data_IF_196816001527
#
_entry.id   IF_196816001527
#
_cell.length_a   1.000
_cell.length_b   1.000
_cell.length_c   1.000
_cell.angle_alpha   90.00
_cell.angle_beta   90.00
_cell.angle_gamma   90.00
#
_symmetry.space_group_name_H-M   'P 1'
#
loop_
_entity.id
_entity.type
_entity.pdbx_description
1 polymer ?
#
# COMPACT_ATOMS: atom_id res chain seq x y z
N UNK A 1 13.20 -9.17 -6.35
CA UNK A 1 12.47 -10.27 -6.69
C UNK A 1 11.17 -9.56 -6.06
N UNK A 2 10.09 -9.72 -7.15
CA UNK A 2 8.74 -9.41 -6.84
C UNK A 2 7.51 -10.84 -7.14
N UNK A 3 6.93 -10.64 -6.06
CA UNK A 3 5.80 -11.18 -5.86
C UNK A 3 4.54 -10.99 -6.19
N UNK A 4 3.80 -11.90 -6.77
CA UNK A 4 2.30 -11.71 -7.08
C UNK A 4 1.53 -12.32 -6.17
N UNK A 5 0.80 -12.07 -5.87
CA UNK A 5 -0.65 -12.38 -4.72
C UNK A 5 -2.26 -12.34 -5.30
N UNK A 6 -2.49 -13.38 -6.65
CA UNK A 6 -3.61 -13.19 -7.36
C UNK A 6 -5.31 -13.49 -6.19
N UNK A 7 -6.23 -12.79 -6.38
CA UNK A 7 -7.45 -13.16 -6.11
C UNK A 7 -6.85 -13.09 -4.37
N UNK A 8 -6.52 -12.05 -3.98
CA UNK A 8 -6.64 -11.63 -2.36
C UNK A 8 -8.01 -11.75 -2.24
N UNK A 9 -8.32 -10.99 -2.56
CA UNK A 9 -10.04 -10.67 -2.47
C UNK A 9 -10.87 -11.08 -3.72
N UNK A 10 -11.55 -11.74 -3.18
CA UNK A 10 -12.52 -12.04 -4.38
C UNK A 10 -13.09 -10.46 -5.00
N UNK A 11 -14.24 -10.90 -5.92
CA UNK A 11 -14.67 -9.37 -6.83
C UNK A 11 -15.86 -9.04 -5.93
N UNK A 12 -16.08 -9.70 -5.08
CA UNK A 12 -17.44 -8.98 -4.20
C UNK A 12 -16.50 -8.44 -3.38
N UNK A 13 -15.73 -8.59 -2.41
CA UNK A 13 -15.26 -8.02 -1.35
C UNK A 13 -14.30 -6.89 -1.78
N UNK A 14 -13.94 -6.94 -3.55
CA UNK A 14 -13.50 -5.64 -3.66
C UNK A 14 -14.43 -4.71 -4.00
N UNK A 15 -15.61 -4.88 -4.35
CA UNK A 15 -16.84 -4.05 -4.57
C UNK A 15 -17.50 -3.61 -3.42
N UNK A 16 -16.81 -4.28 -2.28
CA UNK A 16 -17.75 -3.87 -0.94
C UNK A 16 -16.39 -2.69 -0.27
N UNK A 17 -15.33 -2.80 -0.80
CA UNK A 17 -14.20 -2.43 0.06
C UNK A 17 -14.88 -0.49 -1.06
N UNK A 18 -14.58 -1.40 -2.78
CA UNK A 18 -15.22 0.42 -3.25
C UNK A 18 -16.38 0.99 -2.76
N UNK A 19 -17.40 0.35 -2.58
CA UNK A 19 -18.52 0.94 -2.20
C UNK A 19 -18.40 1.69 -0.85
N UNK A 20 -17.48 1.76 -0.10
CA UNK A 20 -17.18 2.08 1.27
C UNK A 20 -16.35 3.54 1.13
N UNK A 21 -14.90 2.81 0.12
CA UNK A 21 -14.37 4.46 -0.06
C UNK A 21 -15.23 5.25 -0.79
N UNK A 22 -16.07 5.07 -1.77
CA UNK A 22 -16.88 6.19 -2.31
C UNK A 22 -17.59 7.18 -1.38
N UNK A 23 -17.59 6.37 0.07
CA UNK A 23 -18.12 7.52 1.33
C UNK A 23 -16.99 8.25 1.80
N UNK A 24 -15.83 7.81 1.76
CA UNK A 24 -14.76 8.44 2.41
C UNK A 24 -14.39 9.75 1.69
N UNK A 25 -13.52 10.52 3.10
CA UNK A 25 -13.03 11.90 2.71
C UNK A 25 -11.73 11.93 2.07
N UNK A 26 -11.40 11.92 1.25
CA UNK A 26 -10.19 12.43 0.30
C UNK A 26 -9.85 13.72 0.25
N UNK A 27 -8.47 13.40 0.58
CA UNK A 27 -7.65 14.47 1.07
C UNK A 27 -6.64 14.41 -0.02
N UNK A 28 -5.89 15.93 -0.36
CA UNK A 28 -4.72 15.84 -1.23
C UNK A 28 -3.43 15.67 -0.39
N UNK A 29 -3.41 14.08 -1.33
CA UNK A 29 -1.74 12.68 -1.01
C UNK A 29 -0.88 13.79 -0.28
N UNK A 30 -0.59 14.97 -0.65
CA UNK A 30 0.75 15.89 -0.51
C UNK A 30 0.75 16.17 0.65
N UNK A 31 -0.38 16.42 1.76
CA UNK A 31 -0.70 16.33 2.92
C UNK A 31 -0.53 15.41 4.11
N UNK A 32 -0.22 14.24 3.51
CA UNK A 32 -0.44 12.66 4.37
C UNK A 32 0.84 11.68 3.69
N UNK A 33 2.23 12.87 2.94
CA UNK A 33 3.27 12.17 3.06
C UNK A 33 4.64 12.73 3.69
N UNK A 34 5.84 12.12 4.44
CA UNK A 34 6.63 12.49 4.82
C UNK A 34 7.04 13.56 3.66
N UNK A 35 8.09 14.48 4.64
CA UNK A 35 8.68 15.98 3.78
C UNK A 35 9.38 15.61 2.25
N UNK A 36 9.68 14.00 2.08
CA UNK A 36 10.70 13.90 0.95
C UNK A 36 9.64 13.33 -0.30
N UNK A 37 8.44 12.75 0.59
CA UNK A 37 7.62 12.01 -0.52
C UNK A 37 6.50 13.10 -0.88
N UNK A 38 6.24 14.63 -0.44
CA UNK A 38 5.27 15.08 -0.78
C UNK A 38 5.21 15.63 -1.92
N UNK A 39 6.84 16.22 -2.99
CA UNK A 39 7.10 16.72 -3.66
C UNK A 39 7.09 15.63 -5.37
N UNK A 40 6.70 14.63 -4.83
CA UNK A 40 6.05 13.95 -6.33
C UNK A 40 4.83 13.37 -6.12
N UNK A 41 4.31 13.78 -5.42
CA UNK A 41 2.79 12.81 -5.33
C UNK A 41 1.59 13.72 -5.71
N UNK A 42 1.29 13.88 -6.64
CA UNK A 42 0.07 14.29 -7.00
C UNK A 42 -1.11 12.80 -7.41
N UNK A 43 -1.82 13.04 -6.09
CA UNK A 43 -2.97 11.71 -6.16
C UNK A 43 -3.49 11.97 -4.60
N UNK A 44 -5.34 11.52 -4.14
CA UNK A 44 -5.69 11.48 -3.24
C UNK A 44 -5.43 10.49 -2.27
N UNK A 45 -5.36 10.68 -0.72
CA UNK A 45 -5.58 9.82 -0.23
C UNK A 45 -6.70 9.91 1.13
N UNK A 46 -6.56 8.59 1.28
CA UNK A 46 -7.38 8.88 2.90
C UNK A 46 -6.54 9.76 4.16
N UNK A 47 -7.18 10.05 5.05
CA UNK A 47 -6.79 9.85 6.23
C UNK A 47 -6.33 9.26 7.13
N UNK A 48 -5.24 9.82 7.78
CA UNK A 48 -4.64 8.05 8.72
C UNK A 48 -5.62 7.73 9.69
N UNK A 49 -6.68 8.72 10.03
CA UNK A 49 -7.56 8.65 11.26
C UNK A 49 -8.86 8.31 10.75
N UNK A 50 -8.92 8.02 9.15
CA UNK A 50 -10.26 7.96 9.03
C UNK A 50 -10.68 6.41 9.02
N UNK A 51 -11.92 6.76 9.43
CA UNK A 51 -12.84 5.70 10.16
C UNK A 51 -13.09 4.05 9.34
N UNK A 52 -13.38 4.74 8.06
CA UNK A 52 -13.16 3.84 6.76
C UNK A 52 -12.16 3.21 6.13
N UNK A 53 -10.92 3.90 6.15
CA UNK A 53 -9.61 3.67 6.25
C UNK A 53 -9.31 2.65 7.11
N UNK A 54 -9.40 2.14 8.37
CA UNK A 54 -9.29 1.79 9.40
C UNK A 54 -9.94 0.33 9.79
N UNK A 55 -11.14 0.44 9.18
CA UNK A 55 -12.13 -0.83 9.32
C UNK A 55 -11.57 -1.87 8.04
N UNK A 56 -11.35 -1.13 6.82
CA UNK A 56 -10.73 -1.84 5.89
C UNK A 56 -9.70 -2.36 5.80
N UNK A 57 -8.38 -1.55 6.35
CA UNK A 57 -6.91 -1.84 6.83
C UNK A 57 -6.95 -2.79 8.05
N UNK A 58 -7.93 -3.06 9.10
CA UNK A 58 -7.94 -4.51 9.72
C UNK A 58 -7.98 -5.45 9.00
N UNK A 59 -9.59 -5.78 8.42
CA UNK A 59 -10.22 -6.63 7.58
C UNK A 59 -8.71 -7.21 6.14
N UNK A 60 -8.09 -6.19 5.83
CA UNK A 60 -6.95 -6.81 4.30
C UNK A 60 -5.89 -7.16 5.55
N UNK A 61 -5.60 -7.01 6.40
CA UNK A 61 -4.29 -7.43 7.54
C UNK A 61 -5.03 -8.56 7.74
N UNK A 62 -6.20 -8.91 8.15
CA UNK A 62 -6.44 -10.50 8.74
C UNK A 62 -6.34 -11.33 7.67
N UNK A 63 -6.67 -10.86 5.94
CA UNK A 63 -7.13 -11.70 5.34
C UNK A 63 -5.39 -11.84 4.93
N UNK A 64 -4.38 -11.20 4.98
CA UNK A 64 -3.11 -11.25 4.81
C UNK A 64 -2.60 -12.34 5.59
N UNK A 65 -2.92 -12.59 6.84
CA UNK A 65 -2.57 -12.91 7.97
C UNK A 65 -3.12 -14.49 7.74
N UNK A 66 -3.66 -14.64 6.83
CA UNK A 66 -4.78 -16.40 6.80
C UNK A 66 -4.24 -16.37 5.48
N UNK A 67 -3.48 -16.09 4.59
CA UNK A 67 -3.05 -16.11 2.78
C UNK A 67 -1.60 -16.91 3.34
N UNK A 68 -1.15 -18.04 2.92
CA UNK A 68 -0.22 -18.79 2.43
C UNK A 68 0.93 -18.12 2.12
N UNK A 69 0.20 -17.97 0.96
CA UNK A 69 1.08 -17.57 -0.06
C UNK A 69 2.18 -15.97 0.84
N UNK A 70 1.36 -15.24 1.17
CA UNK A 70 1.79 -13.85 1.46
C UNK A 70 2.84 -14.18 2.82
N UNK A 71 2.37 -14.75 3.81
CA UNK A 71 3.16 -15.35 4.85
C UNK A 71 4.60 -15.76 4.50
N UNK A 72 4.29 -17.06 3.65
CA UNK A 72 5.93 -17.67 3.28
C UNK A 72 6.44 -16.39 2.06
N UNK A 73 6.09 -15.43 1.64
CA UNK A 73 6.70 -14.50 0.99
C UNK A 73 7.20 -13.31 1.31
N UNK A 74 6.32 -13.07 2.59
CA UNK A 74 6.67 -11.83 3.37
C UNK A 74 7.32 -11.84 4.73
N UNK A 75 7.21 -13.18 5.21
CA UNK A 75 7.26 -13.91 6.61
C UNK A 75 7.30 -12.25 7.87
N UNK A 76 5.94 -11.48 7.70
CA UNK A 76 5.61 -10.96 8.53
C UNK A 76 6.04 -10.61 9.76
N UNK A 77 6.85 -9.87 10.08
CA UNK A 77 6.63 -9.36 12.15
C UNK A 77 5.50 -8.36 12.56
N UNK A 78 5.52 -7.08 11.69
CA UNK A 78 4.37 -6.29 11.55
C UNK A 78 4.43 -5.94 10.08
N UNK A 79 3.36 -5.58 10.16
CA UNK A 79 2.07 -4.47 8.71
C UNK A 79 1.98 -3.17 9.23
N UNK A 80 2.54 -2.35 8.71
CA UNK A 80 2.21 -1.14 8.73
C UNK A 80 0.80 -0.91 8.51
N UNK A 81 0.07 -0.09 9.07
CA UNK A 81 -1.37 -0.13 8.53
C UNK A 81 -1.99 0.10 6.76
N UNK A 82 -2.86 -0.62 5.75
CA UNK A 82 -2.61 -0.05 4.95
C UNK A 82 -2.92 1.11 4.38
N UNK A 83 -2.55 2.01 3.51
CA UNK A 83 -2.75 3.10 3.25
C UNK A 83 -3.67 3.34 1.65
N UNK A 84 -4.86 3.95 1.79
CA UNK A 84 -5.59 3.84 0.59
C UNK A 84 -5.25 5.21 -0.47
N UNK A 85 -4.89 4.98 -1.45
CA UNK A 85 -4.86 6.13 -2.67
C UNK A 85 -5.88 6.04 -3.80
N UNK A 86 -5.90 7.27 -4.42
CA UNK A 86 -6.55 7.37 -5.46
C UNK A 86 -5.50 8.38 -6.36
N UNK A 87 -6.14 7.82 -7.62
CA UNK A 87 -5.35 8.50 -8.83
C UNK A 87 -6.30 9.18 -9.71
N UNK A 88 -6.71 10.13 -10.17
CA UNK A 88 -7.37 10.77 -10.82
C UNK A 88 -6.97 11.86 -12.07
N UNK A 89 -7.68 12.05 -12.82
CA UNK A 89 -6.82 13.36 -13.90
C UNK A 89 -5.32 13.59 -14.32
N UNK A 90 -4.97 12.23 -14.66
CA UNK A 90 -3.73 12.26 -14.47
C UNK A 90 -2.28 12.44 -13.54
N UNK A 91 -2.92 11.77 -11.96
CA UNK A 91 -2.71 12.00 -11.19
C UNK A 91 -1.30 10.95 -10.97
N UNK A 92 0.03 11.58 -10.62
CA UNK A 92 1.15 10.36 -10.75
C UNK A 92 1.90 10.46 -8.92
N UNK A 93 2.54 9.36 -8.62
CA UNK A 93 3.37 9.44 -8.06
C UNK A 93 4.62 9.19 -8.25
N UNK A 94 6.00 10.29 -8.62
CA UNK A 94 6.92 10.14 -9.53
C UNK A 94 7.99 8.76 -8.77
N UNK A 95 8.83 8.60 -9.52
CA UNK A 95 9.86 8.24 -8.90
C UNK A 95 10.81 8.62 -7.62
N UNK A 96 10.47 7.48 -6.76
CA UNK A 96 11.40 8.10 -5.38
C UNK A 96 11.41 6.75 -4.59
N UNK A 97 12.87 6.49 -3.52
CA UNK A 97 12.57 5.92 -2.64
C UNK A 97 11.66 5.34 -1.72
N UNK A 98 10.97 4.41 -0.63
CA UNK A 98 10.49 4.32 0.48
C UNK A 98 11.71 5.25 1.68
N UNK A 99 10.71 5.89 2.33
CA UNK A 99 11.22 6.04 4.29
C UNK A 99 11.57 4.61 4.72
N UNK A 100 12.98 4.22 4.88
CA UNK A 100 13.49 2.76 5.60
C UNK A 100 12.79 2.42 7.00
N UNK A 101 12.01 3.80 7.36
CA UNK A 101 11.51 3.41 8.69
C UNK A 101 10.52 4.19 9.09
N UNK A 102 9.20 3.61 9.36
CA UNK A 102 7.80 4.16 9.35
C UNK A 102 7.30 4.62 10.39
N UNK A 103 6.56 5.39 11.06
CA UNK A 103 6.13 6.07 12.08
C UNK A 103 5.00 5.44 12.21
N UNK A 104 4.13 4.70 12.85
CA UNK A 104 2.90 4.18 13.29
C UNK A 104 1.91 5.60 13.35
N UNK A 105 0.88 5.70 12.92
CA UNK A 105 -0.15 6.80 13.44
C UNK A 105 -0.61 5.59 14.37
N UNK A 106 -1.00 7.27 15.79
CA UNK A 106 -1.64 7.17 16.80
C UNK A 106 -0.38 6.03 17.89
N UNK A 107 0.09 5.66 17.45
CA UNK A 107 1.69 4.99 18.26
C UNK A 107 2.90 5.34 18.78
N UNK A 108 3.71 5.39 19.74
CA UNK A 108 5.02 5.62 19.57
C UNK A 108 6.02 4.44 18.98
N UNK A 109 5.21 3.51 18.10
CA UNK A 109 5.89 2.47 17.47
C UNK A 109 6.49 2.84 15.81
N UNK A 110 7.68 2.16 15.89
CA UNK A 110 8.18 2.47 14.48
C UNK A 110 8.27 1.19 13.71
N UNK A 111 8.19 1.18 12.38
CA UNK A 111 7.98 -0.34 11.50
C UNK A 111 9.37 -0.12 10.71
N UNK A 112 10.46 -0.84 10.40
CA UNK A 112 11.42 -1.05 9.28
C UNK A 112 10.63 -1.19 7.79
N UNK A 113 10.71 -0.59 7.12
CA UNK A 113 10.10 -0.82 5.47
C UNK A 113 10.88 -1.91 4.80
N UNK A 114 10.72 -3.14 5.32
CA UNK A 114 11.39 -4.41 4.79
C UNK A 114 11.20 -4.56 3.21
N UNK A 115 9.33 -4.80 3.17
CA UNK A 115 8.83 -5.10 2.07
C UNK A 115 8.16 -4.11 1.59
N UNK A 116 7.12 -3.39 0.83
CA UNK A 116 6.73 -2.69 0.41
C UNK A 116 5.44 -3.67 -0.54
N UNK A 117 3.87 -3.72 -0.35
CA UNK A 117 2.67 -3.96 -1.33
C UNK A 117 1.95 -2.88 -1.82
N UNK A 118 1.01 -3.53 -2.92
CA UNK A 118 0.10 -2.98 -3.84
C UNK A 118 -0.96 -3.17 -3.29
N UNK A 119 -2.57 -3.26 -3.04
CA UNK A 119 -3.45 -4.36 -2.99
C UNK A 119 -4.18 -3.34 -4.29
N UNK A 120 -4.87 -4.12 -5.35
CA UNK A 120 -5.48 -2.90 -6.42
C UNK A 120 -6.98 -3.48 -6.05
N UNK A 121 -7.90 -2.24 -6.29
CA UNK A 121 -8.69 -2.15 -6.10
C UNK A 121 -9.44 -1.52 -7.36
N UNK A 122 -9.10 -1.39 -8.26
CA UNK A 122 -9.97 -1.34 -9.35
C UNK A 122 -9.39 -2.24 -10.48
N UNK A 123 -10.06 -2.63 -11.66
CA UNK A 123 -9.58 -3.30 -12.79
C UNK A 123 -8.55 -2.66 -13.58
N UNK A 124 -7.42 -3.08 -14.26
CA UNK A 124 -6.95 -2.19 -15.15
C UNK A 124 -7.36 -1.80 -16.25
N UNK A 125 -8.77 -3.11 -16.65
CA UNK A 125 -9.19 -2.08 -17.78
C UNK A 125 -10.05 -0.82 -17.52
N UNK A 126 -10.22 -0.72 -16.32
CA UNK A 126 -10.76 0.60 -15.65
C UNK A 126 -10.44 1.91 -16.06
N UNK A 127 -8.85 2.39 -16.21
CA UNK A 127 -8.03 3.27 -16.25
C UNK A 127 -7.33 3.28 -17.17
N UNK A 128 -7.02 4.35 -17.86
CA UNK A 128 -5.98 4.61 -19.12
C UNK A 128 -4.18 4.78 -18.33
N UNK A 129 -2.94 4.50 -18.53
CA UNK A 129 -1.66 4.89 -18.04
C UNK A 129 -1.69 3.63 -16.67
N UNK A 130 -2.13 2.98 -16.60
CA UNK A 130 -1.61 1.86 -15.99
C UNK A 130 -0.04 1.50 -16.64
N UNK A 131 1.14 1.80 -15.61
CA UNK A 131 2.35 0.97 -16.34
C UNK A 131 2.53 0.31 -16.75
N UNK A 132 2.67 -0.64 -18.05
CA UNK A 132 2.70 -1.74 -18.45
C UNK A 132 3.10 -3.47 -17.67
N UNK A 133 4.39 -2.47 -16.49
CA UNK A 133 5.10 -3.08 -16.09
C UNK A 133 4.46 -3.52 -14.52
N UNK A 134 2.97 -3.00 -14.22
CA UNK A 134 2.47 -2.54 -13.12
C UNK A 134 1.22 -3.85 -12.78
N UNK A 135 1.54 -5.47 -12.73
CA UNK A 135 0.24 -6.41 -12.98
C UNK A 135 0.13 -6.37 -11.33
N UNK A 136 -1.13 -6.35 -11.08
CA UNK A 136 -1.85 -6.73 -9.67
C UNK A 136 -0.87 -6.92 -8.67
N UNK A 137 -0.78 -6.27 -7.60
CA UNK A 137 -0.05 -6.60 -6.44
C UNK A 137 1.59 -7.03 -6.59
N UNK A 138 2.04 -5.69 -6.43
CA UNK A 138 3.61 -5.20 -6.58
C UNK A 138 4.22 -5.23 -5.25
N UNK A 139 5.35 -6.11 -4.91
CA UNK A 139 6.36 -5.78 -4.48
C UNK A 139 6.67 -6.63 -2.93
N UNK A 140 7.95 -7.54 -3.36
CA UNK A 140 8.59 -7.64 -2.22
C UNK A 140 9.79 -6.81 -2.36
N UNK A 141 10.52 -6.26 -2.07
CA UNK A 141 11.51 -5.32 -1.57
C UNK A 141 11.65 -6.05 -0.94
N UNK A 142 13.27 -6.64 -0.43
CA UNK A 142 13.79 -6.56 0.06
C UNK A 142 14.79 -5.99 0.16
N UNK A 143 14.76 -4.62 1.49
CA UNK A 143 15.82 -3.98 1.58
C UNK A 143 17.08 -4.93 2.53
N UNK A 144 17.49 -5.39 1.15
CA UNK A 144 19.11 -6.55 1.74
C UNK A 144 19.76 -5.60 2.22
N UNK A 145 19.64 -5.02 3.59
CA UNK A 145 21.44 -4.67 4.36
C UNK A 145 21.65 -5.59 4.83
N UNK A 146 22.12 -6.98 4.07
CA UNK A 146 22.82 -8.13 4.22
C UNK A 146 23.54 -7.92 2.95
N UNK A 147 25.25 -6.84 3.43
CA UNK A 147 26.78 -6.83 2.86
C UNK A 147 26.96 -6.08 4.31
N UNK A 148 27.38 -6.74 5.60
CA UNK A 148 28.12 -5.66 6.67
C UNK A 148 28.87 -6.65 7.25
N UNK A 149 29.42 -7.84 6.46
CA UNK A 149 30.50 -8.77 7.23
C UNK A 149 31.58 -9.26 6.14
N UNK A 150 31.35 -8.94 4.61
CA UNK A 150 32.68 -9.07 4.05
C UNK A 150 33.51 -8.31 3.18
N UNK A 151 33.98 -7.27 4.40
CA UNK A 151 35.54 -6.43 4.00
C UNK A 151 35.68 -6.01 5.80
#
# INVERSE_FOLDING_TARGET
MMVQIPALLSADEVGQCRQALARAQWVDGRTTAGHQAGRAKQNLQLAAEDPIGHKLSEGIVTVLAHNPRFMAAALPLKVFPPRFNRYEGGGTYGWHVDSAVLSVPGSPHRIRSDISATLFLSDPDEYDGAHPELPRLLGVYQNLLRRWSQL
#
